data_IF_270516466156
#
_entry.id   IF_270516466156
#
_cell.length_a   1.000
_cell.length_b   1.000
_cell.length_c   1.000
_cell.angle_alpha   90.00
_cell.angle_beta   90.00
_cell.angle_gamma   90.00
#
_symmetry.space_group_name_H-M   'P 1'
#
loop_
_entity.id
_entity.type
_entity.pdbx_description
1 polymer ?
#
# COMPACT_ATOMS: atom_id res chain seq x y z
N UNK A 1 -2.28 20.83 -1.63
CA UNK A 1 -3.91 20.29 -2.19
C UNK A 1 -4.51 19.96 -0.62
N UNK A 2 -5.53 20.31 -0.34
CA UNK A 2 -6.34 19.25 0.78
C UNK A 2 -6.90 18.13 0.09
N UNK A 3 -6.37 17.24 0.31
CA UNK A 3 -7.30 16.23 -0.06
C UNK A 3 -8.49 15.66 0.90
N UNK A 4 -9.56 15.49 -0.21
CA UNK A 4 -10.94 15.14 0.79
C UNK A 4 -10.91 14.22 1.69
N UNK A 5 -11.32 14.10 2.75
CA UNK A 5 -11.52 13.12 3.57
C UNK A 5 -11.75 11.64 2.98
N UNK A 6 -11.10 10.49 3.19
CA UNK A 6 -11.90 9.31 2.27
C UNK A 6 -13.42 9.03 3.06
N UNK A 7 -14.38 8.35 2.61
CA UNK A 7 -15.12 8.15 3.30
C UNK A 7 -14.75 7.12 4.31
N UNK A 8 -15.33 7.17 5.24
CA UNK A 8 -15.32 5.96 6.16
C UNK A 8 -16.45 5.26 6.48
N UNK A 9 -16.74 4.35 6.66
CA UNK A 9 -17.82 3.35 6.80
C UNK A 9 -17.32 2.38 8.15
N UNK A 10 -18.60 1.18 8.83
CA UNK A 10 -18.23 0.57 10.01
C UNK A 10 -17.81 -0.79 8.67
N UNK A 11 -16.75 -1.18 9.20
CA UNK A 11 -16.56 -2.65 8.25
C UNK A 11 -16.07 -2.83 6.18
N UNK A 12 -15.86 -1.19 5.90
CA UNK A 12 -15.84 -1.12 4.46
C UNK A 12 -14.70 -1.67 4.64
N UNK A 13 -14.36 -2.70 3.30
CA UNK A 13 -13.23 -3.36 2.48
C UNK A 13 -12.71 -2.06 1.29
N UNK A 14 -11.37 -1.76 1.85
CA UNK A 14 -10.56 -1.24 0.63
C UNK A 14 -9.72 -1.37 -0.37
N UNK A 15 -9.70 -1.16 -1.98
CA UNK A 15 -8.74 -1.80 -2.22
C UNK A 15 -7.36 -0.61 -2.76
N UNK A 16 -6.64 -1.18 -2.01
CA UNK A 16 -5.09 -0.26 -1.61
C UNK A 16 -4.52 -1.00 -3.06
N UNK A 17 -4.09 -0.01 -4.15
CA UNK A 17 -2.73 -0.63 -4.59
C UNK A 17 -1.87 0.93 -5.01
N UNK A 18 -0.95 0.58 -5.26
CA UNK A 18 0.29 1.42 -5.57
C UNK A 18 1.08 1.35 -7.20
N UNK A 19 1.60 1.65 -7.24
CA UNK A 19 2.40 1.85 -8.57
C UNK A 19 3.83 2.09 -8.29
N UNK A 20 5.14 1.74 -9.19
CA UNK A 20 6.30 1.96 -9.16
C UNK A 20 6.23 3.53 -9.77
N UNK A 21 7.43 4.77 -9.40
CA UNK A 21 7.60 5.53 -9.84
C UNK A 21 8.08 5.15 -10.92
N UNK A 22 7.60 6.08 -12.17
CA UNK A 22 8.01 5.89 -13.66
C UNK A 22 7.04 5.05 -14.34
N UNK A 23 6.43 4.24 -13.91
CA UNK A 23 5.77 2.42 -14.00
C UNK A 23 7.00 1.60 -14.20
N UNK A 24 8.23 2.07 -12.96
CA UNK A 24 9.21 1.23 -12.54
C UNK A 24 8.72 -0.25 -12.33
N UNK A 25 9.41 -1.31 -11.73
CA UNK A 25 9.30 -2.09 -11.00
C UNK A 25 8.73 -2.18 -9.51
N UNK A 26 7.36 -2.35 -8.72
CA UNK A 26 7.86 -2.14 -7.45
C UNK A 26 8.36 -2.64 -6.80
N UNK A 27 8.72 -3.82 -7.09
CA UNK A 27 10.04 -4.39 -6.33
C UNK A 27 11.05 -5.11 -6.93
N UNK A 28 12.64 -5.21 -6.73
CA UNK A 28 13.62 -5.78 -7.56
C UNK A 28 13.70 -7.09 -7.56
N UNK A 29 13.17 -7.62 -6.29
CA UNK A 29 12.92 -9.19 -6.39
C UNK A 29 12.13 -9.86 -4.92
N UNK A 30 11.95 -10.91 -5.03
CA UNK A 30 11.05 -11.66 -4.11
C UNK A 30 11.15 -10.93 -2.83
N UNK A 31 12.49 -10.87 -2.15
CA UNK A 31 13.30 -10.34 -1.05
C UNK A 31 12.52 -9.43 -0.44
N UNK A 32 13.07 -8.24 -1.11
CA UNK A 32 12.33 -6.53 -1.30
C UNK A 32 11.13 -6.72 -1.15
N UNK A 33 10.06 -8.01 -2.22
CA UNK A 33 8.64 -8.30 -1.83
C UNK A 33 8.38 -8.64 -0.01
N UNK A 34 9.07 -9.47 0.39
CA UNK A 34 8.95 -9.62 1.66
C UNK A 34 9.34 -9.09 2.66
N UNK A 35 10.06 -8.00 2.53
CA UNK A 35 10.91 -7.17 3.59
C UNK A 35 9.10 -6.58 3.23
N UNK A 36 9.01 -5.76 2.50
CA UNK A 36 7.50 -4.97 2.32
C UNK A 36 6.31 -5.14 3.11
N UNK A 37 6.20 -6.53 2.79
CA UNK A 37 5.61 -7.27 3.44
C UNK A 37 5.41 -7.80 5.08
N UNK A 38 6.53 -7.46 5.58
CA UNK A 38 6.68 -7.61 7.00
C UNK A 38 6.56 -6.24 7.36
N UNK A 39 7.02 -5.39 6.78
CA UNK A 39 6.30 -3.84 7.69
C UNK A 39 4.99 -3.59 7.75
N UNK A 40 4.27 -4.27 6.27
CA UNK A 40 3.07 -4.06 6.25
C UNK A 40 2.06 -4.73 7.47
N UNK A 41 2.71 -6.02 7.71
CA UNK A 41 1.82 -6.58 8.52
C UNK A 41 2.02 -6.32 10.19
N UNK A 42 2.86 -5.24 10.62
CA UNK A 42 2.91 -4.28 11.70
C UNK A 42 1.59 -4.13 11.95
N UNK A 43 1.54 -4.65 14.02
CA UNK A 43 0.63 -4.36 14.49
C UNK A 43 0.27 -2.53 14.22
N UNK A 44 -0.28 -2.21 14.64
CA UNK A 44 -0.82 -0.58 14.81
C UNK A 44 -0.86 -0.21 15.92
#
# INVERSE_FOLDING_TARGET
>A
MSRPLRTAFPAAVDHVTTRGDRRDSIFDDDNDQQQFLAVLALPL
#
